data_IF_438496430200
#
_entry.id   IF_438496430200
#
_cell.length_a   1.000
_cell.length_b   1.000
_cell.length_c   1.000
_cell.angle_alpha   90.00
_cell.angle_beta   90.00
_cell.angle_gamma   90.00
#
_symmetry.space_group_name_H-M   'P 1'
#
loop_
_entity.id
_entity.type
_entity.pdbx_description
1 polymer ?
#
# COMPACT_ATOMS: atom_id res chain seq x y z
N UNK A 1 16.97 40.19 32.43
CA UNK A 1 15.84 39.02 32.46
C UNK A 1 16.48 38.21 32.37
N UNK A 2 15.69 37.03 33.03
CA UNK A 2 16.06 35.67 33.68
C UNK A 2 15.04 34.55 33.49
N UNK A 3 15.78 33.66 32.14
CA UNK A 3 14.52 32.62 31.87
C UNK A 3 15.17 31.73 31.88
N UNK A 4 13.92 31.15 33.00
CA UNK A 4 13.90 29.71 33.78
C UNK A 4 13.60 28.74 32.47
N UNK A 5 14.45 27.35 32.12
CA UNK A 5 14.02 26.52 31.50
C UNK A 5 12.93 25.31 32.30
N UNK A 6 11.58 25.31 32.25
CA UNK A 6 10.56 24.12 32.77
C UNK A 6 10.30 23.12 31.68
N UNK A 7 11.37 22.15 31.90
CA UNK A 7 11.33 20.70 31.92
C UNK A 7 10.18 20.16 31.50
N UNK A 8 9.61 20.07 30.87
CA UNK A 8 8.15 19.36 30.61
C UNK A 8 8.43 17.67 29.97
N UNK A 9 8.56 16.71 31.07
CA UNK A 9 8.50 15.36 30.76
C UNK A 9 7.03 15.19 30.43
N UNK A 10 7.00 15.18 29.13
CA UNK A 10 5.68 14.06 28.26
C UNK A 10 6.06 12.48 28.96
N UNK A 11 5.11 12.01 29.75
CA UNK A 11 4.91 10.81 29.88
C UNK A 11 4.13 9.94 28.64
N UNK A 12 4.82 9.33 28.27
CA UNK A 12 4.58 8.22 27.54
C UNK A 12 3.54 6.97 28.25
N UNK A 13 2.13 7.19 27.01
CA UNK A 13 1.42 5.88 27.78
C UNK A 13 1.81 4.44 26.95
N UNK A 14 2.00 3.88 28.02
CA UNK A 14 2.07 2.31 27.79
C UNK A 14 0.75 1.41 27.15
N UNK A 15 0.82 1.36 25.83
CA UNK A 15 -0.01 0.49 25.53
C UNK A 15 0.04 -0.73 25.86
N UNK A 16 -0.97 -1.34 26.82
CA UNK A 16 -0.86 -2.97 27.18
C UNK A 16 -1.55 -3.59 26.05
N UNK A 17 -0.78 -4.69 25.04
CA UNK A 17 -1.25 -5.50 24.31
C UNK A 17 -1.73 -6.73 24.64
N UNK A 18 -3.39 -7.05 24.74
CA UNK A 18 -4.17 -7.99 25.36
C UNK A 18 -3.72 -8.99 23.56
N UNK A 19 -3.24 -10.41 24.29
CA UNK A 19 -2.96 -11.16 23.09
C UNK A 19 -4.61 -12.13 23.58
N UNK A 20 -5.42 -11.74 22.72
CA UNK A 20 -6.61 -13.25 22.16
C UNK A 20 -6.10 -14.40 21.26
N UNK A 21 -5.57 -14.83 22.22
CA UNK A 21 -5.18 -16.53 21.32
C UNK A 21 -6.44 -16.93 20.74
N UNK A 22 -6.44 -16.70 19.09
CA UNK A 22 -6.69 -17.28 18.29
C UNK A 22 -6.32 -18.60 17.32
N UNK A 23 -7.05 -19.73 17.53
CA UNK A 23 -6.71 -20.71 16.60
C UNK A 23 -6.70 -20.74 15.40
N UNK A 24 -5.22 -20.72 14.71
CA UNK A 24 -4.90 -20.66 13.61
C UNK A 24 -5.07 -22.19 12.55
N UNK A 25 -6.32 -21.53 12.00
CA UNK A 25 -6.54 -23.09 11.00
C UNK A 25 -5.61 -22.43 9.63
N UNK A 26 -5.05 -23.21 9.61
CA UNK A 26 -3.86 -23.25 8.30
C UNK A 26 -4.76 -22.83 7.11
N UNK A 27 -4.48 -21.90 5.87
CA UNK A 27 -4.84 -21.62 5.08
C UNK A 27 -4.92 -22.77 4.44
N UNK A 28 -6.08 -22.83 3.45
CA UNK A 28 -6.29 -23.65 1.95
C UNK A 28 -5.20 -23.74 0.87
N UNK A 29 -4.53 -23.98 0.27
CA UNK A 29 -3.91 -23.48 -0.67
C UNK A 29 -4.74 -22.88 -1.54
N UNK A 30 -4.10 -21.10 -1.94
CA UNK A 30 -5.06 -20.32 -2.29
C UNK A 30 -4.63 -20.56 -4.15
N UNK A 31 -5.71 -20.80 -4.57
CA UNK A 31 -5.78 -21.29 -6.07
C UNK A 31 -5.24 -19.62 -6.77
N UNK A 32 -4.94 -19.56 -8.04
CA UNK A 32 -4.55 -19.32 -9.03
C UNK A 32 -4.89 -17.82 -8.69
N UNK A 33 -4.39 -16.94 -8.50
CA UNK A 33 -4.71 -15.54 -7.57
C UNK A 33 -5.84 -14.84 -9.60
N UNK A 34 -7.20 -14.65 -9.22
CA UNK A 34 -7.70 -13.67 -9.98
C UNK A 34 -7.82 -12.38 -10.21
N UNK A 35 -6.94 -12.03 -11.49
CA UNK A 35 -6.18 -10.81 -11.65
C UNK A 35 -7.60 -10.04 -11.87
N UNK A 36 -8.70 -10.37 -12.39
CA UNK A 36 -9.84 -9.39 -13.31
C UNK A 36 -10.07 -8.30 -12.70
N UNK A 37 -10.55 -8.96 -11.51
CA UNK A 37 -10.07 -7.24 -10.45
C UNK A 37 -9.47 -5.78 -10.39
N UNK A 38 -8.25 -6.85 -10.45
CA UNK A 38 -6.96 -5.91 -10.58
C UNK A 38 -6.75 -5.16 -12.03
N UNK A 39 -6.90 -5.78 -12.89
CA UNK A 39 -7.11 -5.45 -14.47
C UNK A 39 -8.23 -4.50 -14.49
N UNK A 40 -9.30 -4.59 -13.97
CA UNK A 40 -10.72 -3.68 -14.48
C UNK A 40 -10.27 -2.26 -13.71
N UNK A 41 -9.58 -2.16 -12.40
CA UNK A 41 -9.52 -1.06 -12.11
C UNK A 41 -7.67 -0.66 -12.23
N UNK A 42 -7.04 -1.47 -12.73
CA UNK A 42 -5.57 -0.97 -13.29
C UNK A 42 -5.14 0.10 -14.60
N UNK A 43 -6.44 -0.31 -15.24
CA UNK A 43 -6.69 0.62 -16.63
C UNK A 43 -5.39 -0.13 -17.84
N UNK A 44 -4.78 1.50 -18.03
CA UNK A 44 -3.48 0.89 -18.42
C UNK A 44 -2.35 0.13 -18.09
N UNK A 45 -2.69 0.21 -17.06
CA UNK A 45 -1.70 -0.78 -15.46
C UNK A 45 -1.69 -1.86 -16.20
N UNK A 46 -2.67 -2.71 -16.61
CA UNK A 46 -3.35 -3.71 -16.77
C UNK A 46 -2.14 -5.06 -16.51
N UNK A 47 -0.85 -4.97 -17.44
CA UNK A 47 -0.12 -6.28 -16.93
C UNK A 47 0.35 -5.81 -16.19
N UNK A 48 0.50 -5.12 -15.25
CA UNK A 48 1.83 -5.05 -13.77
C UNK A 48 0.75 -5.34 -12.73
N UNK A 49 -0.66 -5.97 -12.56
CA UNK A 49 -1.49 -6.68 -11.81
C UNK A 49 -1.23 -7.75 -11.12
N UNK A 50 -0.53 -8.90 -12.08
CA UNK A 50 0.67 -10.10 -10.86
C UNK A 50 1.70 -9.03 -10.26
N UNK A 51 2.17 -8.27 -10.28
CA UNK A 51 3.00 -7.57 -9.25
C UNK A 51 2.50 -6.86 -8.25
N UNK A 52 1.26 -6.59 -8.84
CA UNK A 52 0.42 -5.62 -7.36
C UNK A 52 -0.55 -6.37 -6.75
N UNK A 53 -1.11 -7.50 -7.11
CA UNK A 53 -1.80 -8.37 -6.39
C UNK A 53 -1.66 -8.20 -4.72
N UNK A 54 -0.71 -8.96 -4.79
CA UNK A 54 0.23 -9.02 -3.16
C UNK A 54 -0.74 -7.77 -2.20
N UNK A 55 -0.67 -6.66 -2.58
CA UNK A 55 -1.19 -5.39 -1.78
C UNK A 55 -2.73 -5.81 -1.58
N UNK A 56 -3.54 -6.12 -2.36
CA UNK A 56 -4.92 -6.51 -2.00
C UNK A 56 -5.48 -7.88 -1.81
N UNK A 57 -4.15 -8.28 -2.13
CA UNK A 57 -4.90 -10.15 -2.07
C UNK A 57 -5.77 -10.69 -0.91
N UNK A 58 -5.46 -10.20 -0.11
CA UNK A 58 -6.70 -10.72 1.70
C UNK A 58 -7.17 -9.16 1.83
N UNK A 59 -7.36 -8.14 1.09
CA UNK A 59 -8.48 -7.41 1.18
C UNK A 59 -9.86 -7.68 1.17
N UNK A 60 -10.69 -7.05 1.80
CA UNK A 60 -12.18 -7.75 1.56
C UNK A 60 -12.95 -6.71 0.60
N UNK A 61 -12.31 -5.82 0.02
CA UNK A 61 -12.98 -4.64 -1.19
C UNK A 61 -11.54 -4.73 -1.82
N UNK A 62 -11.44 -5.73 -2.62
CA UNK A 62 -10.49 -5.46 -3.89
C UNK A 62 -10.49 -4.80 -4.66
N UNK A 63 -11.56 -4.29 -5.40
CA UNK A 63 -11.96 -3.20 -6.20
C UNK A 63 -11.76 -1.88 -4.94
N UNK A 64 -11.90 -1.53 -4.32
CA UNK A 64 -11.26 -0.21 -3.83
C UNK A 64 -9.70 -0.38 -3.09
N UNK A 65 -9.30 -1.31 -3.08
CA UNK A 65 -7.80 -1.53 -2.89
C UNK A 65 -7.03 -1.22 -4.13
N UNK A 66 -7.33 -1.92 -5.27
CA UNK A 66 -6.88 -1.96 -6.51
C UNK A 66 -6.80 -0.38 -7.11
N UNK A 67 -8.62 0.29 -6.84
CA UNK A 67 -8.71 1.59 -7.43
C UNK A 67 -7.63 2.87 -6.94
N UNK A 68 -7.09 2.09 -5.40
CA UNK A 68 -6.49 2.64 -4.39
C UNK A 68 -5.03 3.03 -5.42
N UNK A 69 -4.39 1.76 -4.94
CA UNK A 69 -3.03 1.22 -5.77
C UNK A 69 -2.77 1.82 -6.73
N UNK A 70 -3.51 1.80 -8.25
CA UNK A 70 -3.77 2.56 -9.15
C UNK A 70 -3.62 3.79 -9.29
N UNK A 71 -4.77 4.63 -8.30
CA UNK A 71 -4.48 6.03 -8.62
C UNK A 71 -3.10 6.28 -7.78
N UNK A 72 -2.41 5.88 -6.72
CA UNK A 72 -1.39 6.04 -6.73
C UNK A 72 0.15 5.85 -7.29
N UNK A 73 -0.28 4.97 -8.46
CA UNK A 73 0.38 4.68 -9.26
C UNK A 73 0.69 6.25 -10.58
N UNK A 74 -0.92 6.50 -10.73
CA UNK A 74 -0.99 7.29 -11.48
C UNK A 74 -0.43 8.94 -11.20
N UNK A 75 -0.77 8.82 -9.47
CA UNK A 75 -0.33 10.34 -9.11
C UNK A 75 1.55 9.99 -9.17
N UNK A 76 2.20 9.23 -9.11
CA UNK A 76 3.93 8.89 -9.36
C UNK A 76 3.98 9.02 -10.61
N UNK A 77 3.34 8.94 -11.75
CA UNK A 77 3.56 8.55 -12.84
C UNK A 77 3.21 10.45 -13.75
N UNK A 78 2.69 10.88 -12.86
CA UNK A 78 1.99 12.20 -13.28
C UNK A 78 3.21 12.84 -13.13
N UNK A 79 3.64 13.19 -11.55
CA UNK A 79 4.65 13.80 -11.05
C UNK A 79 6.01 13.38 -11.24
N UNK A 80 6.17 12.16 -12.30
CA UNK A 80 7.53 11.76 -12.66
C UNK A 80 7.46 12.74 -14.53
N UNK A 81 6.27 13.05 -15.05
CA UNK A 81 6.47 13.67 -16.35
C UNK A 81 6.55 14.96 -16.20
N UNK A 82 5.62 15.50 -14.66
CA UNK A 82 5.86 16.93 -14.66
C UNK A 82 7.21 17.48 -14.31
N UNK A 83 8.34 16.50 -13.58
CA UNK A 83 10.02 16.93 -13.52
C UNK A 83 10.33 16.50 -14.73
N UNK A 84 9.79 16.07 -15.85
CA UNK A 84 11.11 15.70 -16.95
C UNK A 84 11.77 14.30 -16.95
N UNK A 85 10.71 13.69 -16.03
CA UNK A 85 11.18 12.05 -15.83
C UNK A 85 11.28 11.17 -17.08
N UNK A 86 12.01 9.81 -17.16
CA UNK A 86 11.73 8.82 -17.90
C UNK A 86 11.28 7.76 -17.59
N UNK A 87 10.46 6.74 -18.12
CA UNK A 87 10.00 5.75 -17.72
C UNK A 87 9.04 5.80 -16.60
N UNK A 88 8.19 6.96 -16.78
CA UNK A 88 7.63 7.15 -15.25
C UNK A 88 6.32 6.06 -15.28
N UNK A 89 5.94 5.01 -15.89
CA UNK A 89 5.41 4.66 -15.76
C UNK A 89 5.69 3.42 -15.07
N UNK A 90 7.12 2.80 -15.29
CA UNK A 90 7.89 2.00 -14.82
C UNK A 90 7.68 2.46 -13.20
N UNK A 91 8.71 3.41 -13.35
CA UNK A 91 9.04 4.04 -11.71
C UNK A 91 7.77 4.49 -10.95
N UNK A 92 6.63 4.38 -11.39
CA UNK A 92 5.87 4.57 -10.34
C UNK A 92 5.04 3.57 -9.93
N UNK A 93 4.78 2.32 -10.89
CA UNK A 93 4.71 0.93 -10.62
C UNK A 93 6.05 0.52 -9.91
N UNK A 94 6.56 0.84 -10.04
CA UNK A 94 7.98 -0.04 -8.79
C UNK A 94 7.78 0.88 -7.32
N UNK A 95 7.32 2.19 -7.48
CA UNK A 95 7.65 2.19 -6.66
C UNK A 95 5.81 1.98 -5.52
N UNK A 96 5.03 2.22 -6.06
CA UNK A 96 4.07 1.39 -5.20
C UNK A 96 3.75 0.16 -5.04
N UNK A 97 3.95 -1.01 -5.86
CA UNK A 97 3.76 -2.35 -6.14
C UNK A 97 5.20 -3.13 -6.00
N UNK A 98 6.37 -2.36 -5.77
CA UNK A 98 7.52 -3.10 -5.39
C UNK A 98 8.00 -3.65 -6.81
N UNK A 99 9.68 -4.28 -6.74
CA UNK A 99 9.87 -4.70 -8.15
C UNK A 99 9.77 -6.63 -8.16
#
# INVERSE_FOLDING_TARGET
>A
MKFTPVLAALALPAMALAQSSSTSTAPAPAGTPDLTVCESQAGGYADTCARCYHLCETSSNQEQCFNSVYTAVNYNDSMCWQHGGSNCAGQAVDKVCGQ
#
